data_IF_753002265287
#
_entry.id   IF_753002265287
#
_cell.length_a   1.000
_cell.length_b   1.000
_cell.length_c   1.000
_cell.angle_alpha   90.00
_cell.angle_beta   90.00
_cell.angle_gamma   90.00
#
_symmetry.space_group_name_H-M   'P 1'
#
loop_
_entity.id
_entity.type
_entity.pdbx_description
1 polymer ?
#
# COMPACT_ATOMS: atom_id res chain seq x y z
N UNK A 1 1.06 -2.30 -11.82
CA UNK A 1 1.79 -3.56 -10.41
C UNK A 1 1.21 -5.11 -10.65
N UNK A 2 0.27 -5.39 -11.20
CA UNK A 2 -0.73 -6.47 -11.64
C UNK A 2 0.78 -6.77 -13.13
N UNK A 3 0.91 -6.70 -13.70
CA UNK A 3 1.60 -6.99 -15.04
C UNK A 3 2.96 -7.23 -15.24
N UNK A 4 3.74 -6.64 -13.93
CA UNK A 4 4.85 -6.55 -13.74
C UNK A 4 4.66 -7.70 -12.54
N UNK A 5 4.07 -8.11 -11.58
CA UNK A 5 4.49 -9.31 -10.19
C UNK A 5 3.55 -10.35 -11.11
N UNK A 6 3.09 -10.55 -12.43
CA UNK A 6 2.79 -11.81 -13.30
C UNK A 6 4.04 -11.92 -14.08
N UNK A 7 4.51 -11.08 -14.66
CA UNK A 7 5.58 -11.26 -15.48
C UNK A 7 7.28 -11.79 -14.85
N UNK A 8 7.27 -11.28 -14.12
CA UNK A 8 8.43 -11.73 -12.76
C UNK A 8 8.14 -12.42 -11.60
N UNK A 9 6.87 -13.35 -11.69
CA UNK A 9 6.38 -14.17 -10.72
C UNK A 9 7.56 -14.58 -9.67
N UNK A 10 7.80 -14.94 -8.87
CA UNK A 10 9.07 -15.23 -7.57
C UNK A 10 10.30 -14.41 -8.25
N UNK A 11 10.12 -13.77 -8.88
CA UNK A 11 11.82 -13.01 -9.02
C UNK A 11 11.38 -11.45 -8.38
N UNK A 12 10.24 -10.89 -8.27
CA UNK A 12 10.55 -9.82 -7.72
C UNK A 12 9.41 -9.71 -6.56
N UNK A 13 9.23 -9.29 -5.29
CA UNK A 13 8.63 -9.00 -4.23
C UNK A 13 8.22 -7.48 -4.12
N UNK A 14 6.50 -7.20 -4.02
CA UNK A 14 6.36 -6.18 -4.11
C UNK A 14 6.35 -6.26 -2.22
N UNK A 15 6.58 -5.13 -1.57
CA UNK A 15 6.20 -4.38 -0.12
C UNK A 15 5.66 -2.74 -0.45
N UNK A 16 4.28 -2.74 0.06
CA UNK A 16 3.85 -1.65 0.02
C UNK A 16 4.24 -0.92 1.53
N UNK A 17 4.44 0.28 1.69
CA UNK A 17 4.51 1.66 2.49
C UNK A 17 4.15 2.15 2.56
N UNK A 18 3.44 2.56 3.89
CA UNK A 18 2.42 3.86 4.14
C UNK A 18 2.82 4.79 3.67
N UNK A 19 2.36 6.06 3.22
CA UNK A 19 2.54 7.28 3.11
C UNK A 19 0.95 8.10 2.46
N UNK A 20 0.15 8.19 3.66
CA UNK A 20 -1.16 9.18 3.27
C UNK A 20 -0.52 10.57 3.51
N UNK A 21 -0.74 11.47 2.56
CA UNK A 21 -0.60 12.74 2.52
C UNK A 21 -1.82 13.53 3.07
N UNK A 22 -1.52 14.46 3.82
CA UNK A 22 -1.85 15.10 4.82
C UNK A 22 -3.42 15.77 3.93
N UNK A 23 -3.05 15.97 2.62
CA UNK A 23 -4.05 16.66 1.42
C UNK A 23 -5.38 15.73 1.36
N UNK A 24 -5.04 14.87 1.91
CA UNK A 24 -6.09 13.76 1.68
C UNK A 24 -6.68 13.09 3.16
N UNK A 25 -7.60 13.76 3.76
CA UNK A 25 -7.79 13.58 5.07
C UNK A 25 -8.39 12.46 5.17
N UNK A 26 -9.34 11.29 4.14
CA UNK A 26 -9.59 10.30 4.26
C UNK A 26 -8.48 9.19 4.44
N UNK A 27 -7.07 9.45 3.94
CA UNK A 27 -6.05 8.42 3.29
C UNK A 27 -5.70 8.03 4.42
N UNK A 28 -5.56 8.69 5.35
CA UNK A 28 -4.58 7.84 6.83
C UNK A 28 -5.85 6.75 7.24
N UNK A 29 -7.15 6.85 7.54
CA UNK A 29 -8.14 5.89 8.09
C UNK A 29 -7.72 4.71 7.09
N UNK A 30 -8.36 4.72 5.54
CA UNK A 30 -8.50 3.74 4.56
C UNK A 30 -6.53 2.83 4.55
N UNK A 31 -5.13 3.52 5.00
CA UNK A 31 -4.20 2.71 4.73
C UNK A 31 -4.27 1.59 6.74
N UNK A 32 -4.78 2.49 7.37
CA UNK A 32 -4.75 2.02 8.86
C UNK A 32 -5.83 0.64 8.50
N UNK A 33 -7.02 0.76 7.66
CA UNK A 33 -7.97 0.06 7.17
C UNK A 33 -7.13 -1.37 6.40
N UNK A 34 -6.65 -1.11 5.47
CA UNK A 34 -6.20 -2.09 4.78
C UNK A 34 -5.24 -2.86 5.68
N UNK A 35 -4.57 -2.29 6.71
CA UNK A 35 -3.89 -3.55 7.84
C UNK A 35 -4.66 -3.86 8.68
N UNK A 36 -5.80 -3.59 9.21
CA UNK A 36 -6.97 -3.97 9.79
C UNK A 36 -7.36 -5.66 8.80
N UNK A 37 -7.23 -5.66 7.31
CA UNK A 37 -7.69 -6.59 6.71
C UNK A 37 -6.40 -7.56 6.46
N UNK A 38 -5.24 -6.72 6.63
CA UNK A 38 -4.02 -7.79 6.53
C UNK A 38 -3.84 -8.52 8.10
N UNK A 39 -4.59 -8.17 9.11
CA UNK A 39 -4.59 -8.94 10.38
C UNK A 39 -5.79 -9.52 9.86
N UNK A 40 -6.36 -9.88 9.05
CA UNK A 40 -7.42 -10.92 8.66
C UNK A 40 -7.27 -11.96 7.76
N UNK A 41 -5.71 -11.63 7.57
CA UNK A 41 -4.90 -12.00 5.98
C UNK A 41 -5.83 -11.81 4.17
N UNK A 42 -6.22 -10.42 4.56
CA UNK A 42 -6.91 -10.06 2.82
C UNK A 42 -6.19 -8.75 2.78
N UNK A 43 -4.83 -8.64 3.02
CA UNK A 43 -4.28 -7.00 3.00
C UNK A 43 -4.06 -6.89 0.94
N UNK A 44 -4.05 -7.33 0.67
CA UNK A 44 -3.52 -7.20 -0.61
C UNK A 44 -5.35 -6.91 -1.72
N UNK A 45 -5.90 -7.59 -1.38
CA UNK A 45 -7.45 -7.73 -1.92
C UNK A 45 -8.12 -6.52 -1.32
N UNK A 46 -7.96 -6.14 -0.42
CA UNK A 46 -8.60 -4.90 0.65
C UNK A 46 -7.98 -3.56 -0.19
N UNK A 47 -6.46 -3.72 -0.47
CA UNK A 47 -5.72 -2.40 -0.78
C UNK A 47 -6.47 -2.27 -2.44
N UNK A 48 -6.24 -3.39 -2.94
CA UNK A 48 -6.89 -3.72 -4.55
C UNK A 48 -8.04 -2.85 -4.49
N UNK A 49 -9.06 -2.94 -4.02
CA UNK A 49 -10.36 -2.21 -3.71
C UNK A 49 -10.04 -0.98 -2.88
N UNK A 50 -9.53 -0.70 -2.26
CA UNK A 50 -9.39 0.81 -2.26
C UNK A 50 -9.30 1.52 -3.54
N UNK A 51 -7.70 1.03 -4.19
CA UNK A 51 -7.56 1.76 -5.50
C UNK A 51 -8.76 1.59 -5.97
N UNK A 52 -9.24 1.01 -6.71
CA UNK A 52 -10.57 0.59 -7.32
C UNK A 52 -11.88 1.59 -6.81
N UNK A 53 -12.28 2.18 -5.58
CA UNK A 53 -13.02 2.72 -4.77
C UNK A 53 -12.48 4.16 -4.46
N UNK A 54 -11.02 4.61 -4.94
CA UNK A 54 -11.04 5.70 -4.54
C UNK A 54 -11.65 7.50 -4.91
N UNK A 55 -12.48 8.14 -4.35
CA UNK A 55 -12.00 8.10 -3.42
C UNK A 55 -12.56 8.16 -1.57
N UNK A 56 -13.56 7.22 -1.96
CA UNK A 56 -14.60 6.93 -1.23
C UNK A 56 -13.86 6.24 -0.04
N UNK A 57 -13.66 7.01 1.00
CA UNK A 57 -12.82 6.52 2.43
C UNK A 57 -13.16 6.80 3.34
N UNK A 58 -14.63 7.04 3.70
CA UNK A 58 -15.19 7.64 4.90
C UNK A 58 -15.27 5.99 5.78
N UNK A 59 -15.72 6.31 7.13
CA UNK A 59 -15.35 5.36 7.81
C UNK A 59 -16.36 4.07 7.81
N UNK A 60 -18.02 4.50 7.08
CA UNK A 60 -19.11 3.18 6.52
C UNK A 60 -18.73 2.57 5.56
N UNK A 61 -17.60 3.53 4.25
CA UNK A 61 -17.79 2.87 3.27
C UNK A 61 -16.09 1.83 3.45
N UNK A 62 -14.73 1.62 4.42
CA UNK A 62 -14.45 1.32 4.47
C UNK A 62 -15.03 -0.22 5.65
N UNK A 63 -15.92 0.14 6.42
CA UNK A 63 -16.39 -0.91 6.54
C UNK A 63 -17.45 -1.77 5.69
N UNK A 64 -18.22 -1.50 5.07
CA UNK A 64 -18.48 -1.99 3.57
C UNK A 64 -17.78 -2.89 2.79
N UNK A 65 -16.44 -2.29 2.73
CA UNK A 65 -15.45 -3.35 1.64
C UNK A 65 -14.86 -4.19 2.52
N UNK A 66 -15.13 -3.80 3.67
CA UNK A 66 -14.63 -5.43 4.83
C UNK A 66 -15.51 -6.19 4.58
N UNK A 67 -16.57 -5.94 4.39
CA UNK A 67 -18.35 -7.08 4.35
C UNK A 67 -17.94 -7.69 3.21
N UNK A 68 -17.54 -6.61 2.09
CA UNK A 68 -17.23 -7.61 0.72
C UNK A 68 -16.77 -8.89 0.57
N UNK A 69 -15.30 -8.16 1.43
CA UNK A 69 -14.04 -9.11 1.35
C UNK A 69 -14.36 -10.20 1.86
N UNK A 70 -15.53 -10.93 3.34
CA UNK A 70 -16.01 -11.79 3.75
C UNK A 70 -15.32 -11.35 4.98
N UNK A 71 -14.60 -10.72 5.66
CA UNK A 71 -14.06 -10.20 6.67
C UNK A 71 -14.98 -9.76 7.88
N UNK A 72 -14.63 -10.72 9.19
CA UNK A 72 -15.54 -10.45 10.28
C UNK A 72 -15.71 -9.02 11.09
N UNK A 73 -16.73 -8.34 10.55
CA UNK A 73 -17.06 -6.88 10.96
C UNK A 73 -16.63 -6.72 12.17
N UNK A 74 -17.35 -7.47 12.94
CA UNK A 74 -16.97 -7.11 14.84
C UNK A 74 -15.24 -6.88 14.42
N UNK A 75 -14.55 -7.85 14.43
CA UNK A 75 -13.18 -7.52 14.81
C UNK A 75 -12.74 -6.36 13.96
N UNK A 76 -12.71 -6.46 12.41
CA UNK A 76 -12.64 -5.19 11.54
C UNK A 76 -12.90 -3.85 12.27
N UNK A 77 -14.01 -3.71 12.08
CA UNK A 77 -14.88 -2.23 13.25
C UNK A 77 -14.31 -1.85 14.39
N UNK A 78 -13.78 -2.67 14.91
CA UNK A 78 -12.88 -2.69 16.05
C UNK A 78 -11.65 -1.97 16.24
N UNK A 79 -10.75 -2.99 15.12
CA UNK A 79 -9.33 -2.39 14.54
C UNK A 79 -9.40 -1.00 13.97
N UNK A 80 -10.34 -0.71 13.20
CA UNK A 80 -10.17 0.60 12.61
C UNK A 80 -11.10 1.45 13.77
N UNK A 81 -11.76 1.70 14.64
CA UNK A 81 -11.90 2.26 15.67
C UNK A 81 -11.01 2.61 16.87
N UNK A 82 -10.11 1.40 17.14
CA UNK A 82 -9.09 1.80 17.91
C UNK A 82 -7.92 2.44 17.43
N UNK A 83 -7.96 2.47 15.81
CA UNK A 83 -6.94 2.69 15.00
C UNK A 83 -5.36 1.94 15.38
N UNK A 84 -5.95 0.44 15.45
CA UNK A 84 -4.64 -0.42 16.33
C UNK A 84 -3.28 -0.08 15.27
N UNK A 85 -3.41 -0.25 14.05
CA UNK A 85 -2.47 0.34 12.70
C UNK A 85 -1.73 1.41 12.80
N UNK A 86 -2.31 2.35 13.72
CA UNK A 86 -1.73 3.68 13.44
C UNK A 86 0.01 3.96 13.73
N UNK A 87 0.20 3.24 14.68
CA UNK A 87 2.38 3.07 15.17
C UNK A 87 2.77 2.58 13.83
N UNK A 88 1.89 1.57 13.14
CA UNK A 88 2.83 0.92 11.88
C UNK A 88 2.70 2.15 10.90
N UNK A 89 1.48 3.02 10.56
CA UNK A 89 1.23 4.08 9.07
C UNK A 89 2.08 5.17 9.91
N UNK A 90 2.51 5.51 11.18
CA UNK A 90 3.37 6.31 11.75
C UNK A 90 5.32 6.05 11.50
N UNK A 91 5.67 4.90 11.75
CA UNK A 91 7.00 4.23 11.50
C UNK A 91 7.03 3.97 10.05
N UNK A 92 5.97 3.88 8.99
CA UNK A 92 6.32 4.03 7.72
C UNK A 92 6.32 5.41 7.19
N UNK A 93 5.45 6.63 7.92
CA UNK A 93 5.46 7.68 7.10
C UNK A 93 6.60 8.23 8.19
N UNK A 94 7.47 8.09 8.72
CA UNK A 94 8.46 8.37 9.72
C UNK A 94 10.01 7.67 8.70
N UNK A 95 10.04 6.40 8.41
CA UNK A 95 10.82 5.87 7.36
C UNK A 95 10.80 6.48 6.07
N UNK A 96 9.71 6.57 5.42
CA UNK A 96 9.30 7.92 4.16
C UNK A 96 10.45 9.12 4.97
N UNK A 97 9.97 9.61 5.60
CA UNK A 97 10.74 11.24 5.63
C UNK A 97 12.40 11.23 6.14
N UNK A 98 12.59 9.91 6.66
CA UNK A 98 14.27 9.95 6.72
C UNK A 98 14.82 9.59 5.46
N UNK A 99 14.48 9.03 4.44
CA UNK A 99 14.35 8.57 2.80
C UNK A 99 14.25 9.94 2.50
N UNK A 100 13.68 10.80 2.42
CA UNK A 100 13.03 12.22 1.75
C UNK A 100 12.21 11.93 1.20
N UNK A 101 11.26 11.18 1.26
CA UNK A 101 9.99 10.94 0.39
C UNK A 101 8.49 11.20 0.99
N UNK A 102 8.49 12.68 0.23
CA UNK A 102 7.33 13.37 0.37
C UNK A 102 6.55 13.37 -0.76
N UNK A 103 6.17 12.51 -1.53
CA UNK A 103 5.34 12.32 -2.77
C UNK A 103 4.89 10.74 -2.94
N UNK A 104 4.24 10.62 -3.85
CA UNK A 104 3.21 9.74 -4.21
C UNK A 104 3.30 9.58 -5.93
N UNK A 105 3.15 8.32 -6.15
CA UNK A 105 4.14 7.13 -5.98
C UNK A 105 5.76 7.31 -5.63
N UNK A 106 6.30 6.67 -5.23
CA UNK A 106 7.87 6.72 -4.94
C UNK A 106 8.08 5.08 -4.97
N UNK A 107 9.13 4.55 -5.71
CA UNK A 107 9.56 3.07 -5.86
C UNK A 107 10.76 3.00 -5.31
N UNK A 108 11.19 1.88 -4.54
CA UNK A 108 12.86 1.43 -4.75
C UNK A 108 12.92 0.18 -5.41
N UNK A 109 13.20 -0.23 -6.21
CA UNK A 109 13.96 -1.50 -6.76
C UNK A 109 15.56 -1.66 -6.51
N UNK A 110 15.45 -2.41 -5.30
CA UNK A 110 17.12 -2.63 -5.23
C UNK A 110 17.58 -1.22 -4.64
N UNK A 111 17.09 -0.60 -3.81
CA UNK A 111 17.60 1.07 -3.56
C UNK A 111 17.52 1.76 -4.20
N UNK A 112 17.35 1.62 -5.61
CA UNK A 112 17.19 3.05 -6.89
C UNK A 112 15.69 3.45 -6.60
N UNK A 113 15.50 4.71 -6.10
CA UNK A 113 14.83 5.50 -6.19
C UNK A 113 14.09 5.62 -7.34
N UNK A 114 12.70 5.31 -7.82
CA UNK A 114 11.77 5.88 -8.59
C UNK A 114 10.88 6.64 -8.26
N UNK A 115 10.71 8.15 -8.73
CA UNK A 115 10.08 9.11 -8.42
C UNK A 115 8.80 9.35 -9.41
N UNK A 116 7.19 9.25 -9.20
CA UNK A 116 6.45 9.48 -9.51
C UNK A 116 5.91 8.13 -10.54
N UNK A 117 4.83 8.19 -11.11
CA UNK A 117 3.94 7.26 -11.77
C UNK A 117 4.87 6.83 -13.22
N UNK A 118 5.42 5.47 -13.43
CA UNK A 118 6.36 4.97 -14.18
C UNK A 118 5.72 4.49 -15.55
N UNK A 119 5.57 4.17 -16.63
CA UNK A 119 5.22 3.31 -17.49
C UNK A 119 5.59 1.30 -17.07
N UNK A 120 5.08 0.99 -17.24
CA UNK A 120 5.38 -0.33 -16.99
C UNK A 120 6.55 -0.81 -17.77
N UNK A 121 7.00 -0.48 -19.15
CA UNK A 121 8.33 -0.65 -19.91
C UNK A 121 9.25 0.25 -19.51
N UNK A 122 9.05 1.31 -18.60
CA UNK A 122 10.41 1.69 -17.94
C UNK A 122 10.43 1.09 -16.54
N UNK A 123 9.71 0.51 -15.63
CA UNK A 123 9.37 -0.33 -14.70
C UNK A 123 10.17 -1.59 -15.02
N UNK A 124 10.26 -2.25 -16.14
CA UNK A 124 10.80 -2.97 -16.21
C UNK A 124 12.18 -3.20 -16.61
N UNK A 125 12.72 -1.94 -17.14
CA UNK A 125 14.17 -1.57 -18.03
C UNK A 125 14.77 -1.45 -16.34
N UNK A 126 14.30 -0.87 -15.65
CA UNK A 126 14.75 -0.42 -13.93
C UNK A 126 14.97 -1.94 -13.35
N UNK A 127 14.29 -2.66 -13.13
CA UNK A 127 13.97 -4.09 -12.45
C UNK A 127 15.44 -4.96 -13.46
N UNK A 128 15.29 -4.96 -14.75
CA UNK A 128 16.40 -5.97 -15.73
C UNK A 128 17.79 -5.49 -14.89
N UNK A 129 17.74 -3.85 -15.00
CA UNK A 129 19.17 -3.03 -14.10
C UNK A 129 19.94 -3.75 -13.40
N UNK A 130 18.44 -3.30 -12.44
CA UNK A 130 18.76 -3.40 -10.96
C UNK A 130 18.85 -4.95 -10.57
N UNK A 131 18.42 -5.92 -10.95
CA UNK A 131 18.85 -7.40 -11.17
C UNK A 131 20.15 -8.09 -11.73
N UNK A 132 20.85 -7.25 -12.62
CA UNK A 132 22.27 -7.68 -12.37
C UNK A 132 23.45 -7.14 -11.84
N UNK A 133 22.74 -5.63 -10.81
CA UNK A 133 24.28 -5.38 -9.72
C UNK A 133 23.93 -6.57 -8.25
N UNK A 134 25.71 -6.33 -7.69
CA UNK A 134 25.44 -7.33 -6.86
C UNK A 134 25.19 -6.58 -5.39
N UNK A 135 24.43 -7.67 -5.22
CA UNK A 135 23.83 -7.43 -3.85
C UNK A 135 24.90 -7.04 -2.74
#
# INVERSE_FOLDING_TARGET
MEQILKEYDRRVRLIFKDRPLAIHPHARPAHEAARCAGAQGRYWEYHDLLFERQPAFRREDLLAYASTLGLDRAVFTRCVDERRFAPDVDADMEQAAALGVFATPTLFVNGRRVEGAVSVEELRRIIEDASKEPR
#
